data_IF_360280520243
#
_entry.id   IF_360280520243
#
_cell.length_a   1.000
_cell.length_b   1.000
_cell.length_c   1.000
_cell.angle_alpha   90.00
_cell.angle_beta   90.00
_cell.angle_gamma   90.00
#
_symmetry.space_group_name_H-M   'P 1'
#
loop_
_entity.id
_entity.type
_entity.pdbx_description
1 polymer ?
#
# COMPACT_ATOMS: atom_id res chain seq x y z
N UNK A 1 17.08 9.61 6.47
CA UNK A 1 17.40 8.84 5.57
C UNK A 1 15.60 8.11 4.85
N UNK A 2 15.48 7.14 6.33
CA UNK A 2 13.80 6.64 6.25
C UNK A 2 12.77 7.34 6.28
N UNK A 3 12.58 8.98 6.44
CA UNK A 3 11.36 9.24 6.26
C UNK A 3 11.58 9.87 4.79
N UNK A 4 12.83 10.75 4.53
CA UNK A 4 12.63 10.75 2.88
C UNK A 4 12.56 9.80 2.33
N UNK A 5 13.43 8.66 2.06
CA UNK A 5 12.91 7.64 1.31
C UNK A 5 11.21 6.81 1.07
N UNK A 6 10.83 7.09 2.30
CA UNK A 6 9.02 6.92 2.31
C UNK A 6 8.70 7.67 1.62
N UNK A 7 9.00 9.18 2.06
CA UNK A 7 8.44 9.93 1.72
C UNK A 7 8.05 10.04 -0.01
N UNK A 8 9.61 9.96 -0.62
CA UNK A 8 9.97 9.11 -2.07
C UNK A 8 9.11 7.96 -2.83
N UNK A 9 8.86 7.61 -1.72
CA UNK A 9 7.85 6.12 -2.13
C UNK A 9 6.10 6.66 -2.35
N UNK A 10 6.03 7.08 -1.24
CA UNK A 10 4.40 7.57 -1.24
C UNK A 10 3.95 8.82 -1.98
N UNK A 11 4.70 9.49 -2.26
CA UNK A 11 4.65 10.90 -3.58
C UNK A 11 4.87 9.87 -4.83
N UNK A 12 5.35 8.94 -5.46
CA UNK A 12 5.69 8.36 -6.79
C UNK A 12 4.50 6.90 -6.37
N UNK A 13 3.89 6.57 -5.47
CA UNK A 13 2.29 5.84 -5.44
C UNK A 13 1.42 7.06 -5.43
N UNK A 14 0.80 8.02 -5.00
CA UNK A 14 0.12 8.30 -5.41
C UNK A 14 -0.29 8.98 -6.56
N UNK A 15 1.24 9.40 -7.24
CA UNK A 15 1.56 10.26 -8.48
C UNK A 15 0.49 9.21 -9.77
N UNK A 16 1.25 7.73 -8.86
CA UNK A 16 0.99 6.73 -9.72
C UNK A 16 -0.76 6.22 -9.99
N UNK A 17 -1.90 7.07 -8.95
CA UNK A 17 -2.79 6.53 -8.59
C UNK A 17 -3.74 7.87 -9.01
N UNK A 18 -3.28 9.11 -8.85
CA UNK A 18 -3.78 10.66 -9.53
C UNK A 18 -3.39 10.44 -11.12
N UNK A 19 -2.97 9.88 -12.00
CA UNK A 19 -2.40 9.74 -12.53
C UNK A 19 -3.79 9.42 -13.75
N UNK A 20 -4.52 8.51 -12.93
CA UNK A 20 -5.45 7.94 -13.45
C UNK A 20 -6.86 9.08 -13.23
N UNK A 21 -6.72 10.11 -12.55
CA UNK A 21 -8.03 10.98 -12.18
C UNK A 21 -8.24 11.78 -13.35
N UNK A 22 -9.29 12.18 -13.68
CA UNK A 22 -10.02 13.24 -14.58
C UNK A 22 -10.25 14.64 -14.04
N UNK A 23 -9.49 16.45 -14.03
CA UNK A 23 -8.57 16.32 -14.62
C UNK A 23 -7.26 15.33 -14.15
N UNK A 24 -5.99 15.04 -14.44
CA UNK A 24 -4.94 14.20 -14.07
C UNK A 24 -4.31 15.41 -13.00
N UNK A 25 -4.09 14.93 -11.67
CA UNK A 25 -3.39 15.72 -10.95
C UNK A 25 -1.73 15.46 -10.29
N UNK A 26 -1.05 15.49 -10.18
CA UNK A 26 0.44 15.43 -9.49
C UNK A 26 0.82 15.87 -8.49
N UNK A 27 1.73 15.53 -7.56
CA UNK A 27 1.76 16.33 -6.32
C UNK A 27 3.21 16.36 -6.43
N UNK A 28 4.30 17.67 -6.38
CA UNK A 28 5.51 17.77 -6.70
C UNK A 28 5.94 18.04 -4.87
N UNK A 29 5.55 18.35 -3.86
CA UNK A 29 5.79 18.17 -2.53
C UNK A 29 4.58 17.52 -1.54
N UNK A 30 4.45 16.26 -1.35
CA UNK A 30 3.85 15.86 -0.59
C UNK A 30 3.16 16.32 0.71
N UNK A 31 4.01 16.86 1.62
CA UNK A 31 3.81 17.71 2.68
C UNK A 31 2.96 18.92 2.66
N UNK A 32 3.45 19.75 1.52
CA UNK A 32 2.71 21.12 0.96
C UNK A 32 1.18 20.80 0.15
N UNK A 33 1.28 20.12 -0.70
CA UNK A 33 0.30 19.94 -1.63
C UNK A 33 -0.90 19.05 -1.42
N UNK A 34 -0.75 18.19 -0.22
CA UNK A 34 -1.84 17.80 1.17
C UNK A 34 -2.74 18.64 1.49
N UNK A 35 -1.77 20.22 2.07
CA UNK A 35 -2.33 21.03 3.18
C UNK A 35 -3.98 21.06 2.53
N UNK A 36 -4.58 21.23 1.26
CA UNK A 36 -5.63 21.56 0.43
C UNK A 36 -6.46 20.89 1.04
N UNK A 37 -6.82 19.66 1.06
CA UNK A 37 -7.18 18.58 1.08
C UNK A 37 -7.35 17.83 -0.49
N UNK A 38 -7.35 18.89 -1.23
CA UNK A 38 -8.16 18.43 -2.84
C UNK A 38 -7.00 17.55 -3.24
N UNK A 39 -5.73 16.97 -2.96
CA UNK A 39 -5.31 16.37 -3.75
C UNK A 39 -5.83 14.89 -3.21
N UNK A 40 -5.99 14.80 -1.68
CA UNK A 40 -6.22 13.84 -0.96
C UNK A 40 -7.87 13.67 -1.55
N UNK A 41 -8.82 14.65 -1.81
CA UNK A 41 -10.06 14.14 -2.29
C UNK A 41 -9.55 13.38 -3.85
N UNK A 42 -9.19 13.94 -4.68
CA UNK A 42 -8.53 13.31 -5.97
C UNK A 42 -7.98 11.88 -5.88
N UNK A 43 -7.10 11.24 -4.94
CA UNK A 43 -6.96 10.51 -4.71
C UNK A 43 -7.80 9.17 -4.07
N UNK A 44 -8.73 9.41 -2.83
CA UNK A 44 -10.10 8.81 -2.48
C UNK A 44 -10.80 8.47 -3.73
N UNK A 45 -11.37 9.62 -4.27
CA UNK A 45 -12.08 9.37 -5.65
C UNK A 45 -11.65 8.45 -6.41
N UNK A 46 -10.58 8.47 -7.22
CA UNK A 46 -9.82 7.42 -7.82
C UNK A 46 -9.85 5.74 -7.61
N UNK A 47 -9.38 5.63 -5.93
CA UNK A 47 -9.13 4.50 -4.94
C UNK A 47 -10.42 3.50 -4.81
N UNK A 48 -11.87 4.73 -4.51
CA UNK A 48 -12.77 4.11 -4.41
C UNK A 48 -14.05 4.12 -5.70
N UNK A 49 -13.38 4.87 -6.37
CA UNK A 49 -14.81 4.78 -7.77
C UNK A 49 -15.84 5.90 -7.62
N UNK A 50 -15.80 6.57 -6.12
CA UNK A 50 -17.06 7.77 -6.08
C UNK A 50 -16.58 9.15 -5.84
N UNK A 51 -17.69 9.91 -5.86
CA UNK A 51 -17.49 11.18 -5.87
C UNK A 51 -17.34 12.06 -4.20
N UNK A 52 -16.28 12.56 -4.04
CA UNK A 52 -16.59 12.92 -3.21
C UNK A 52 -16.75 14.87 -3.00
N UNK A 53 -17.63 15.38 -1.73
CA UNK A 53 -17.77 16.61 -1.62
C UNK A 53 -16.62 17.45 -1.28
N UNK A 54 -16.47 18.53 -1.92
CA UNK A 54 -15.65 19.63 -2.45
C UNK A 54 -15.96 21.13 -2.29
N UNK A 55 -15.47 21.73 -1.48
CA UNK A 55 -15.13 23.19 -1.20
C UNK A 55 -14.64 23.70 -2.16
N UNK A 56 -15.00 24.67 -2.82
CA UNK A 56 -14.43 25.37 -3.47
C UNK A 56 -13.43 27.00 -2.80
N UNK A 57 -12.81 26.57 -3.39
CA UNK A 57 -11.18 27.89 -2.76
C UNK A 57 -9.98 27.50 -2.22
N UNK A 58 -9.03 28.35 -1.29
CA UNK A 58 -8.16 28.16 -0.84
C UNK A 58 -8.10 28.79 0.53
N UNK A 59 -9.15 29.60 1.05
CA UNK A 59 -8.60 29.61 2.42
C UNK A 59 -8.79 28.49 3.66
N UNK A 60 -8.09 28.93 4.50
CA UNK A 60 -7.99 27.88 5.51
C UNK A 60 -9.19 27.56 6.02
N UNK A 61 -10.49 27.53 6.19
CA UNK A 61 -11.94 26.86 6.00
C UNK A 61 -12.36 25.98 5.11
N UNK A 62 -11.95 26.25 3.90
CA UNK A 62 -12.31 25.77 2.55
C UNK A 62 -11.35 24.67 3.05
N UNK A 63 -10.10 24.63 3.16
CA UNK A 63 -8.88 23.65 2.99
C UNK A 63 -9.36 22.82 4.59
N UNK A 64 -9.85 23.29 5.40
CA UNK A 64 -10.25 22.50 6.56
C UNK A 64 -11.40 21.71 6.42
N UNK A 65 -12.49 22.25 5.86
CA UNK A 65 -13.94 21.65 5.33
C UNK A 65 -13.18 20.24 4.08
N UNK A 66 -12.42 20.47 3.29
CA UNK A 66 -11.97 19.53 2.20
C UNK A 66 -11.74 18.55 3.18
N UNK A 67 -10.61 18.70 4.11
CA UNK A 67 -9.90 17.68 4.52
C UNK A 67 -10.34 16.91 5.36
N UNK A 68 -11.44 17.38 6.25
CA UNK A 68 -12.64 17.20 7.14
C UNK A 68 -13.60 15.83 5.94
N UNK A 69 -13.80 16.15 5.37
CA UNK A 69 -15.04 15.70 3.99
C UNK A 69 -13.84 13.88 3.90
N UNK A 70 -12.60 14.16 3.63
CA UNK A 70 -11.74 13.23 3.03
C UNK A 70 -11.62 12.36 4.84
N UNK A 71 -11.37 12.45 5.77
CA UNK A 71 -11.17 11.76 6.52
C UNK A 71 -12.63 11.37 7.23
N UNK A 72 -13.83 11.75 7.00
CA UNK A 72 -15.07 11.13 7.12
C UNK A 72 -15.54 10.18 6.18
N UNK A 73 -15.12 10.42 5.04
CA UNK A 73 -14.65 9.45 4.05
C UNK A 73 -14.06 8.01 4.58
N UNK A 74 -13.01 8.26 4.95
CA UNK A 74 -12.35 6.78 5.58
C UNK A 74 -12.74 6.70 7.00
N UNK A 75 -13.12 7.55 7.60
CA UNK A 75 -13.77 6.83 9.14
C UNK A 75 -15.02 5.95 8.60
N UNK A 76 -16.17 6.34 7.39
CA UNK A 76 -17.33 5.49 7.39
C UNK A 76 -16.67 4.14 6.59
N UNK A 77 -15.48 4.32 5.78
CA UNK A 77 -14.81 2.66 5.48
C UNK A 77 -14.46 1.98 7.08
N UNK A 78 -14.60 2.18 8.16
CA UNK A 78 -14.41 2.02 9.23
C UNK A 78 -12.61 2.17 9.49
N UNK A 79 -11.78 2.44 8.78
CA UNK A 79 -10.01 3.28 8.88
C UNK A 79 -10.60 3.86 10.18
N UNK A 80 -9.63 3.62 11.56
CA UNK A 80 -9.73 4.39 12.82
C UNK A 80 -8.37 5.05 12.26
N UNK A 81 -8.15 6.92 12.27
CA UNK A 81 -7.54 7.59 12.00
C UNK A 81 -6.81 7.95 13.40
N UNK A 82 -5.92 7.11 14.29
CA UNK A 82 -5.51 7.63 15.60
C UNK A 82 -4.74 8.67 15.20
N UNK A 83 -4.74 9.55 15.95
CA UNK A 83 -4.06 10.51 16.14
C UNK A 83 -3.61 11.56 15.13
N UNK A 84 -4.62 11.50 14.17
CA UNK A 84 -4.47 12.23 12.73
C UNK A 84 -5.94 13.26 13.35
N UNK A 85 -4.87 14.56 13.16
CA UNK A 85 -6.33 15.53 13.36
C UNK A 85 -5.61 16.60 11.99
N UNK A 86 -6.73 17.31 11.94
CA UNK A 86 -7.14 18.40 10.42
C UNK A 86 -6.43 19.59 10.57
N UNK A 87 -6.05 20.15 11.41
CA UNK A 87 -5.34 20.89 11.80
C UNK A 87 -3.42 20.60 11.36
N UNK A 88 -3.15 19.37 12.17
CA UNK A 88 -1.92 18.59 11.41
C UNK A 88 -1.61 18.64 9.84
N UNK A 89 -2.93 18.26 9.23
CA UNK A 89 -2.49 18.07 8.03
C UNK A 89 -2.46 19.21 7.13
N UNK A 90 -3.37 20.59 7.69
CA UNK A 90 -3.27 21.68 7.03
C UNK A 90 -1.65 22.42 7.19
N UNK A 91 -1.65 22.29 8.77
CA UNK A 91 0.17 22.30 8.97
C UNK A 91 1.45 21.41 8.34
N UNK A 92 0.92 20.65 7.59
CA UNK A 92 1.63 19.45 6.44
C UNK A 92 2.80 19.12 7.56
N UNK A 93 2.14 18.02 8.44
CA UNK A 93 3.27 17.55 9.65
C UNK A 93 3.84 16.21 9.31
N UNK A 94 4.76 16.44 8.55
CA UNK A 94 5.58 14.91 8.46
C UNK A 94 5.11 13.24 8.98
N UNK A 95 4.85 13.17 10.21
CA UNK A 95 4.82 12.23 10.43
C UNK A 95 3.40 11.74 10.31
N UNK A 96 2.61 12.40 10.75
CA UNK A 96 0.91 12.50 10.45
C UNK A 96 0.34 12.91 9.00
N UNK A 97 0.96 13.29 7.85
CA UNK A 97 1.15 13.29 6.33
C UNK A 97 1.40 11.41 6.10
N UNK A 98 2.80 11.35 6.29
CA UNK A 98 3.10 9.60 6.26
C UNK A 98 2.46 8.94 6.91
N UNK A 99 1.97 9.04 7.98
CA UNK A 99 0.99 8.13 9.02
C UNK A 99 -0.37 8.32 8.24
N UNK A 100 -0.93 9.50 7.88
CA UNK A 100 -2.44 8.74 6.77
C UNK A 100 -2.27 8.10 5.53
N UNK A 101 -1.01 9.08 4.86
CA UNK A 101 -1.10 7.87 3.40
C UNK A 101 -0.72 6.82 3.37
N UNK A 102 -0.11 5.73 4.75
CA UNK A 102 0.34 4.51 4.78
C UNK A 102 -0.99 4.04 5.24
N UNK A 103 -1.85 4.67 5.49
CA UNK A 103 -3.03 4.15 6.53
C UNK A 103 -4.22 3.91 5.49
N UNK A 104 -3.73 5.24 4.14
CA UNK A 104 -4.81 4.56 2.78
C UNK A 104 -4.02 3.46 2.45
N UNK A 105 -2.49 3.45 2.23
CA UNK A 105 -1.84 2.30 0.92
C UNK A 105 -2.49 1.29 1.62
N UNK A 106 -2.77 0.99 3.28
CA UNK A 106 -2.68 -0.08 3.82
C UNK A 106 -3.48 -0.64 3.44
N UNK A 107 -5.03 0.15 3.71
CA UNK A 107 -6.57 -0.37 3.56
C UNK A 107 -7.05 -0.99 2.11
N UNK A 108 -6.52 0.29 1.75
CA UNK A 108 -6.99 0.08 -0.07
C UNK A 108 -6.47 -0.98 -1.19
N UNK A 109 -4.85 -0.60 -0.95
CA UNK A 109 -4.28 -2.39 -2.05
C UNK A 109 -3.79 -3.49 -0.77
N UNK A 110 -3.10 -3.51 0.84
CA UNK A 110 -2.88 -4.24 1.39
C UNK A 110 -3.41 -5.33 1.65
N UNK A 111 -4.66 -4.87 2.63
CA UNK A 111 -5.64 -5.66 3.13
C UNK A 111 -6.63 -6.38 2.10
N UNK A 112 -7.31 -5.17 1.28
CA UNK A 112 -7.54 -5.70 0.15
C UNK A 112 -6.84 -7.33 -0.21
N UNK A 113 -6.07 -6.63 -0.96
CA UNK A 113 -4.79 -8.24 -1.99
C UNK A 113 -4.85 -9.28 -0.45
N UNK A 114 -4.28 -8.35 0.12
CA UNK A 114 -3.84 -9.91 1.07
C UNK A 114 -5.71 -10.73 1.90
N UNK A 115 -6.46 -10.37 1.37
CA UNK A 115 -7.47 -11.16 1.87
C UNK A 115 -8.08 -11.84 0.49
N UNK A 116 -7.63 -10.99 -0.79
CA UNK A 116 -7.75 -11.77 -1.85
C UNK A 116 -7.03 -13.24 -2.41
N UNK A 117 -5.84 -13.26 -1.64
CA UNK A 117 -4.65 -13.92 -1.39
C UNK A 117 -5.60 -14.74 -0.24
N UNK A 118 -5.42 -14.77 0.39
CA UNK A 118 -5.94 -15.47 1.83
C UNK A 118 -7.32 -16.72 1.68
N UNK A 119 -8.16 -16.29 0.55
CA UNK A 119 -9.20 -16.75 0.05
C UNK A 119 -8.76 -17.56 -1.06
N UNK A 120 -8.02 -17.55 -1.98
CA UNK A 120 -7.37 -18.24 -2.60
C UNK A 120 -6.28 -19.73 -1.79
N UNK A 121 -5.82 -19.21 -1.04
CA UNK A 121 -4.99 -19.90 -0.23
C UNK A 121 -5.52 -20.64 0.72
N UNK A 122 -6.81 -20.63 1.37
CA UNK A 122 -7.83 -21.31 2.05
C UNK A 122 -8.62 -22.07 1.11
N UNK A 123 -8.43 -21.82 -0.02
CA UNK A 123 -9.26 -23.06 -0.90
C UNK A 123 -9.28 -24.10 -0.16
N UNK A 124 -10.57 -24.92 0.58
CA UNK A 124 -10.54 -26.25 1.02
C UNK A 124 -9.93 -27.41 0.02
N UNK A 125 -9.59 -27.76 0.07
CA UNK A 125 -9.62 -29.12 -0.70
C UNK A 125 -11.17 -29.69 -0.13
N UNK A 126 -12.23 -30.23 -0.74
CA UNK A 126 -13.13 -30.25 -0.52
C UNK A 126 -13.47 -31.64 -0.10
N UNK A 127 -13.67 -31.44 1.52
CA UNK A 127 -14.29 -32.48 2.25
C UNK A 127 -14.76 -31.59 3.87
N UNK A 128 -16.07 -32.12 3.87
CA UNK A 128 -16.49 -31.92 5.77
C UNK A 128 -16.66 -30.59 6.51
N UNK A 129 -17.95 -30.09 6.71
CA UNK A 129 -18.40 -29.69 7.57
C UNK A 129 -18.30 -29.69 9.10
N UNK A 130 -18.61 -28.71 9.79
CA UNK A 130 -19.21 -28.87 11.24
C UNK A 130 -19.37 -27.50 11.91
N UNK A 131 -20.75 -26.95 11.74
CA UNK A 131 -21.20 -26.45 12.89
C UNK A 131 -20.87 -25.33 13.65
N UNK A 132 -21.79 -24.31 13.84
CA UNK A 132 -22.27 -23.10 14.42
C UNK A 132 -21.76 -23.02 16.21
N UNK A 133 -21.80 -22.13 16.75
CA UNK A 133 -22.46 -21.20 17.45
C UNK A 133 -22.00 -20.04 17.89
N UNK A 134 -22.80 -18.85 18.06
CA UNK A 134 -23.38 -17.95 19.63
C UNK A 134 -22.18 -16.72 19.85
N UNK A 135 -22.58 -15.74 19.12
CA UNK A 135 -23.32 -14.28 19.80
C UNK A 135 -22.44 -13.83 21.09
N UNK A 136 -22.80 -12.58 21.01
CA UNK A 136 -21.66 -11.22 21.54
C UNK A 136 -22.20 -10.45 22.92
N UNK A 137 -21.44 -9.95 23.56
CA UNK A 137 -21.07 -8.66 24.91
C UNK A 137 -20.11 -8.09 24.50
N UNK A 138 -20.29 -6.79 24.86
CA UNK A 138 -19.51 -5.45 26.05
C UNK A 138 -18.41 -4.95 26.26
N UNK A 139 -18.82 -3.52 25.52
CA UNK A 139 -18.44 -2.46 25.56
C UNK A 139 -16.70 -2.42 25.60
N UNK A 140 -15.68 -2.61 25.05
CA UNK A 140 -14.29 -2.53 24.95
C UNK A 140 -13.63 -2.11 23.82
N UNK A 141 -14.45 -1.11 22.96
CA UNK A 141 -14.65 -1.09 21.42
C UNK A 141 -13.25 -0.17 21.36
N UNK A 142 -11.97 0.31 21.24
CA UNK A 142 -11.10 0.79 20.91
C UNK A 142 -9.70 0.20 20.75
N UNK A 143 -9.37 -0.69 22.36
CA UNK A 143 -8.24 -1.12 22.49
C UNK A 143 -8.30 -3.02 21.91
N UNK A 144 -9.54 -3.53 22.02
CA UNK A 144 -10.38 -4.77 21.27
C UNK A 144 -9.86 -4.79 19.69
N UNK A 145 -10.07 -3.57 19.30
CA UNK A 145 -10.35 -3.45 18.00
C UNK A 145 -9.04 -3.63 17.35
N UNK A 146 -8.22 -2.19 17.82
CA UNK A 146 -6.55 -2.07 17.76
C UNK A 146 -5.97 -3.25 17.10
N UNK A 147 -6.37 -4.01 18.33
CA UNK A 147 -5.24 -5.46 18.82
C UNK A 147 -5.74 -6.41 17.66
N UNK A 148 -7.06 -6.35 16.97
CA UNK A 148 -7.52 -7.07 16.36
C UNK A 148 -7.05 -6.62 14.96
N UNK A 149 -7.15 -5.03 14.66
CA UNK A 149 -6.07 -4.71 13.74
C UNK A 149 -4.80 -5.02 13.16
N UNK A 150 -4.16 -5.10 14.22
CA UNK A 150 -2.87 -5.61 14.53
C UNK A 150 -2.92 -6.92 13.90
N UNK A 151 -3.18 -7.82 15.02
CA UNK A 151 -3.26 -8.96 14.29
C UNK A 151 -3.91 -9.43 12.89
N UNK A 152 -4.82 -8.39 11.89
CA UNK A 152 -5.05 -8.56 11.07
C UNK A 152 -3.54 -8.07 9.83
N UNK A 153 -3.44 -7.18 10.31
CA UNK A 153 -1.84 -6.36 10.11
C UNK A 153 -0.71 -7.31 10.00
N UNK A 154 -0.53 -8.37 11.06
CA UNK A 154 0.49 -9.09 10.97
C UNK A 154 -0.10 -10.52 9.91
N UNK A 155 -1.65 -10.79 10.00
CA UNK A 155 -1.79 -11.55 9.17
C UNK A 155 -1.80 -11.46 7.60
N UNK A 156 -1.94 -9.76 7.31
CA UNK A 156 -2.00 -9.42 5.86
C UNK A 156 -0.24 -9.58 5.33
N UNK A 157 0.54 -9.35 6.39
CA UNK A 157 1.82 -9.59 6.25
C UNK A 157 2.54 -10.69 6.43
N UNK A 158 2.18 -11.54 7.02
CA UNK A 158 2.36 -13.10 6.78
C UNK A 158 1.98 -13.89 5.13
N UNK A 159 0.85 -13.50 4.95
CA UNK A 159 0.22 -13.98 4.29
C UNK A 159 0.69 -13.85 2.54
N UNK A 160 1.23 -12.37 2.54
CA UNK A 160 2.32 -11.62 1.42
C UNK A 160 3.67 -12.35 1.51
N UNK A 161 4.04 -12.34 2.71
CA UNK A 161 5.11 -13.22 2.70
C UNK A 161 5.24 -15.10 2.49
N UNK A 162 4.57 -15.29 2.25
CA UNK A 162 4.26 -16.47 2.17
C UNK A 162 3.88 -17.10 0.71
N UNK A 163 3.22 -15.83 0.22
CA UNK A 163 2.93 -15.48 -1.35
C UNK A 163 4.36 -15.56 -1.81
N UNK A 164 5.24 -14.62 -1.56
CA UNK A 164 6.35 -14.53 -2.08
C UNK A 164 7.30 -15.52 -2.02
N UNK A 165 7.64 -16.41 -0.81
CA UNK A 165 8.31 -17.24 -1.08
C UNK A 165 7.95 -18.48 -1.95
N UNK A 166 6.90 -18.65 -2.00
CA UNK A 166 6.14 -19.45 -3.43
C UNK A 166 6.53 -19.16 -4.81
N UNK A 167 6.12 -17.83 -5.00
CA UNK A 167 6.60 -17.15 -6.38
C UNK A 167 8.27 -17.20 -6.56
N UNK A 168 8.99 -17.20 -5.02
CA UNK A 168 10.21 -17.61 -5.79
C UNK A 168 10.41 -18.68 -5.77
N UNK A 169 10.20 -19.74 -5.13
CA UNK A 169 10.64 -21.11 -4.97
C UNK A 169 10.28 -22.24 -5.85
N UNK A 170 9.27 -21.32 -7.24
CA UNK A 170 8.95 -21.58 -8.64
C UNK A 170 10.16 -21.86 -9.49
N UNK A 171 11.24 -20.93 -9.53
CA UNK A 171 11.94 -21.07 -10.76
C UNK A 171 13.53 -20.69 -9.65
N UNK A 172 13.77 -20.48 -8.61
CA UNK A 172 15.15 -20.67 -7.85
C UNK A 172 14.87 -20.75 -5.91
N UNK A 173 15.75 -21.66 -5.44
CA UNK A 173 15.33 -21.43 -4.24
C UNK A 173 16.21 -20.01 -3.37
N UNK A 174 15.49 -19.27 -3.83
CA UNK A 174 15.68 -17.74 -3.32
C UNK A 174 15.04 -17.73 -1.88
N UNK A 175 15.57 -17.89 -0.57
CA UNK A 175 15.04 -17.68 0.99
C UNK A 175 14.17 -16.32 0.84
N UNK A 176 13.19 -16.36 0.63
CA UNK A 176 12.35 -15.11 1.18
C UNK A 176 11.92 -14.75 2.67
N UNK A 177 12.63 -14.30 3.96
CA UNK A 177 12.20 -14.62 4.97
C UNK A 177 11.92 -13.16 5.56
N UNK A 178 11.79 -12.30 5.34
CA UNK A 178 11.49 -10.64 5.42
C UNK A 178 10.72 -9.64 4.30
N UNK A 179 10.38 -8.75 4.49
CA UNK A 179 10.14 -7.28 3.46
C UNK A 179 11.22 -6.37 3.64
N UNK A 180 12.40 -6.97 3.98
CA UNK A 180 13.67 -5.91 4.43
C UNK A 180 14.73 -6.41 3.87
N UNK A 181 16.12 -7.06 4.09
CA UNK A 181 17.35 -7.65 3.95
C UNK A 181 17.09 -8.22 2.88
N UNK A 182 16.01 -9.86 3.02
CA UNK A 182 15.80 -10.66 1.64
C UNK A 182 15.88 -10.28 0.56
N UNK A 183 15.35 -8.69 0.21
CA UNK A 183 14.73 -8.14 -1.29
C UNK A 183 16.14 -7.44 -1.45
N UNK A 184 17.40 -7.37 -0.65
CA UNK A 184 18.23 -6.53 -1.17
C UNK A 184 19.22 -6.70 -2.09
N UNK A 185 19.37 -7.82 -2.61
CA UNK A 185 20.24 -8.38 -3.66
C UNK A 185 18.97 -8.17 -5.23
N UNK A 186 17.81 -8.09 -4.88
CA UNK A 186 17.20 -7.81 -6.22
C UNK A 186 16.49 -9.11 -6.59
N UNK A 187 17.30 -10.01 -6.15
CA UNK A 187 16.85 -11.71 -6.38
C UNK A 187 15.39 -12.06 -6.79
N UNK A 188 14.72 -11.39 -5.44
CA UNK A 188 13.42 -11.59 -5.11
C UNK A 188 12.34 -11.17 -6.31
N UNK A 189 12.77 -9.67 -6.88
CA UNK A 189 11.84 -9.17 -7.44
C UNK A 189 12.13 -9.81 -9.31
N UNK A 190 13.04 -9.74 -9.73
CA UNK A 190 13.65 -10.49 -10.69
C UNK A 190 12.64 -12.45 -10.82
N UNK A 191 12.85 -13.12 -9.59
CA UNK A 191 12.09 -14.25 -9.66
C UNK A 191 10.51 -14.19 -9.84
N UNK A 192 10.04 -13.09 -9.02
CA UNK A 192 8.88 -12.81 -8.70
C UNK A 192 8.32 -12.63 -10.86
N UNK A 193 9.20 -11.82 -10.96
CA UNK A 193 9.01 -11.39 -12.56
C UNK A 193 9.23 -12.58 -13.40
N UNK A 194 10.10 -13.37 -13.34
CA UNK A 194 10.55 -14.47 -14.35
C UNK A 194 9.04 -16.03 -13.97
N UNK A 195 8.40 -15.72 -12.66
CA UNK A 195 7.13 -16.84 -12.66
C UNK A 195 5.81 -16.22 -13.13
N UNK A 196 5.87 -14.52 -13.26
CA UNK A 196 4.70 -14.09 -13.94
C UNK A 196 4.27 -13.65 -15.42
N UNK A 197 5.70 -13.56 -15.79
CA UNK A 197 6.32 -13.72 -17.38
C UNK A 197 7.33 -14.32 -17.69
N UNK A 198 7.12 -15.20 -17.52
CA UNK A 198 8.81 -16.38 -17.60
C UNK A 198 9.73 -15.78 -19.61
N UNK A 199 10.72 -15.56 -19.56
CA UNK A 199 11.39 -15.43 -20.71
C UNK A 199 11.98 -13.19 -20.54
N UNK A 200 11.61 -12.94 -19.42
CA UNK A 200 12.13 -11.80 -19.53
C UNK A 200 12.96 -11.50 -18.68
N UNK A 201 12.96 -12.36 -17.89
CA UNK A 201 14.94 -12.52 -17.36
C UNK A 201 15.57 -13.38 -16.72
N UNK A 202 16.41 -13.38 -16.98
CA UNK A 202 17.85 -14.27 -16.39
C UNK A 202 18.66 -14.16 -15.23
N UNK A 203 17.71 -15.54 -14.64
CA UNK A 203 17.98 -15.70 -12.82
C UNK A 203 19.59 -15.78 -12.54
N UNK A 204 20.14 -16.84 -13.62
CA UNK A 204 21.71 -17.39 -13.76
C UNK A 204 22.55 -16.17 -13.77
N UNK A 205 22.39 -15.38 -14.97
CA UNK A 205 23.15 -13.87 -14.90
C UNK A 205 22.99 -13.04 -13.42
N UNK A 206 21.91 -13.13 -12.99
CA UNK A 206 21.35 -12.08 -11.79
C UNK A 206 21.82 -12.17 -10.88
N UNK A 207 22.45 -13.83 -10.55
CA UNK A 207 23.25 -14.13 -9.26
C UNK A 207 24.55 -14.00 -9.46
N UNK A 208 24.64 -13.61 -10.58
CA UNK A 208 26.41 -12.83 -10.82
C UNK A 208 26.64 -11.46 -10.93
N UNK A 209 25.60 -10.62 -10.66
CA UNK A 209 25.27 -9.33 -11.04
C UNK A 209 24.98 -8.68 -9.56
N UNK A 210 25.66 -7.07 -9.60
CA UNK A 210 25.65 -6.60 -8.29
C UNK A 210 23.92 -6.20 -7.93
N UNK A 211 23.79 -5.84 -6.41
CA UNK A 211 22.41 -6.07 -6.30
C UNK A 211 22.03 -4.50 -6.26
N UNK A 212 22.63 -3.64 -6.72
CA UNK A 212 22.34 -2.37 -8.01
C UNK A 212 21.87 -2.56 -8.78
N UNK A 213 22.37 -3.72 -9.77
CA UNK A 213 22.05 -4.06 -11.40
C UNK A 213 20.82 -5.14 -11.22
N UNK A 214 20.72 -5.51 -10.52
CA UNK A 214 19.25 -6.33 -10.34
C UNK A 214 18.37 -5.52 -10.08
N UNK A 215 18.54 -5.00 -9.03
CA UNK A 215 17.48 -3.85 -8.33
C UNK A 215 16.88 -3.06 -10.14
N UNK A 216 17.92 -2.35 -10.54
CA UNK A 216 17.85 -1.30 -11.80
C UNK A 216 17.18 -1.86 -13.32
N UNK A 217 16.98 -3.53 -12.99
CA UNK A 217 16.84 -4.20 -14.10
C UNK A 217 15.08 -4.43 -13.92
N UNK A 218 15.35 -5.19 -12.06
CA UNK A 218 14.36 -5.74 -11.85
C UNK A 218 12.30 -4.56 -12.11
N UNK A 219 12.97 -3.45 -11.50
CA UNK A 219 12.42 -2.33 -11.31
C UNK A 219 11.77 -1.70 -12.92
N UNK A 220 12.77 -1.68 -14.01
CA UNK A 220 12.65 -1.34 -15.57
C UNK A 220 11.74 -2.01 -16.08
N UNK A 221 11.80 -3.79 -16.00
CA UNK A 221 11.03 -5.05 -16.02
C UNK A 221 9.68 -4.50 -16.12
N UNK A 222 9.95 -4.51 -14.31
CA UNK A 222 8.14 -4.58 -13.99
C UNK A 222 7.49 -3.23 -14.42
N UNK A 223 8.08 -2.20 -14.58
CA UNK A 223 7.54 -0.84 -15.27
C UNK A 223 6.93 -1.09 -16.73
N UNK A 224 8.12 -1.43 -17.92
CA UNK A 224 7.69 -1.31 -18.95
C UNK A 224 6.60 -3.05 -19.63
N UNK A 225 7.41 -4.17 -19.02
CA UNK A 225 6.66 -5.37 -19.11
C UNK A 225 5.12 -5.50 -18.71
N UNK A 226 4.87 -4.98 -17.46
CA UNK A 226 3.88 -5.60 -15.96
C UNK A 226 3.19 -4.18 -16.48
N UNK A 227 3.33 -3.28 -16.19
CA UNK A 227 2.81 -1.77 -16.09
C UNK A 227 2.88 -1.35 -14.72
N UNK A 228 4.10 -1.75 -14.05
CA UNK A 228 4.27 -1.49 -12.49
C UNK A 228 4.98 -0.31 -11.85
N UNK A 229 3.97 0.61 -11.54
CA UNK A 229 5.18 1.92 -11.36
C UNK A 229 6.02 1.59 -10.37
N UNK A 230 7.27 2.17 -10.73
CA UNK A 230 8.38 2.64 -9.85
C UNK A 230 8.30 3.60 -8.77
N UNK A 231 7.97 2.14 -7.66
CA UNK A 231 7.89 3.71 -6.39
C UNK A 231 8.92 3.57 -5.81
N UNK A 232 10.32 3.03 -5.79
CA UNK A 232 11.98 2.26 -5.40
C UNK A 232 12.68 2.51 -5.97
N UNK A 233 13.91 2.82 -5.76
CA UNK A 233 14.65 3.67 -6.32
C UNK A 233 16.31 2.41 -5.72
N UNK A 234 16.99 1.95 -6.39
CA UNK A 234 18.59 1.31 -6.64
C UNK A 234 19.49 1.87 -5.98
N UNK A 235 19.31 2.59 -4.76
CA UNK A 235 20.32 2.90 -4.11
C UNK A 235 21.39 2.13 -3.73
#
# INVERSE_FOLDING_TARGET
QREFTQKKAFTSWINSILAKHTPPSVISDLYTDIQQGHVLLDLLEVLSGQHLPREKGFNTFQCRSNIENALTFLKNRSLKLINIHVADIIEGKPSIVLGLIWTIIFHFHIEELARTLACTYNQPSLHCSSTVDSSPKGSRSAKKSAKIKERWKVSATKTLLLWAKEQCSLHSSIPVTDFKSSWRSGLPFLAIIQTLRPGLVDLEKAKARSNKENLKEAFRVAEVELNIPRLLEPE
#
